data_IF_895854147994
#
_entry.id   IF_895854147994
#
_cell.length_a   1.000
_cell.length_b   1.000
_cell.length_c   1.000
_cell.angle_alpha   90.00
_cell.angle_beta   90.00
_cell.angle_gamma   90.00
#
_symmetry.space_group_name_H-M   'P 1'
#
loop_
_entity.id
_entity.type
_entity.pdbx_description
1 polymer ?
#
# COMPACT_ATOMS: atom_id res chain seq x y z
N UNK A 1 -1.03 62.04 -38.22
CA UNK A 1 -0.27 60.90 -38.19
C UNK A 1 -0.45 59.98 -36.80
N UNK A 2 -1.01 58.89 -36.60
CA UNK A 2 -1.25 58.19 -35.39
C UNK A 2 0.13 57.68 -35.07
N UNK A 3 0.41 57.40 -34.25
CA UNK A 3 2.18 56.01 -33.84
C UNK A 3 1.51 55.32 -33.12
N UNK A 4 1.82 54.22 -34.08
CA UNK A 4 1.47 52.73 -33.70
C UNK A 4 2.58 52.29 -32.67
N UNK A 5 1.98 52.15 -31.45
CA UNK A 5 2.88 51.33 -30.41
C UNK A 5 2.70 50.42 -30.33
N UNK A 6 3.59 49.35 -30.46
CA UNK A 6 3.94 47.76 -31.10
C UNK A 6 3.25 47.39 -29.22
N UNK A 7 2.62 46.79 -29.08
CA UNK A 7 2.82 45.84 -27.58
C UNK A 7 3.54 44.92 -28.18
N UNK A 8 4.59 44.49 -27.67
CA UNK A 8 5.35 43.44 -27.41
C UNK A 8 4.97 42.42 -26.23
N UNK A 9 3.92 41.57 -26.66
CA UNK A 9 3.51 40.65 -25.75
C UNK A 9 4.50 39.78 -25.07
N UNK A 10 5.01 40.10 -23.87
CA UNK A 10 6.23 39.08 -23.00
C UNK A 10 5.42 37.83 -22.70
N UNK A 11 5.48 36.61 -23.84
CA UNK A 11 5.15 35.28 -23.43
C UNK A 11 6.22 35.27 -22.38
N UNK A 12 6.03 35.25 -21.20
CA UNK A 12 6.25 34.62 -19.47
C UNK A 12 6.29 33.44 -19.70
N UNK A 13 7.21 32.84 -20.51
CA UNK A 13 7.58 31.00 -20.22
C UNK A 13 7.78 30.46 -18.62
N UNK A 14 6.31 30.24 -17.95
CA UNK A 14 6.58 29.89 -17.07
C UNK A 14 7.48 28.75 -16.88
N UNK A 15 8.21 28.54 -16.21
CA UNK A 15 9.37 28.02 -15.77
C UNK A 15 8.56 26.22 -14.94
N UNK A 16 8.70 25.45 -15.50
CA UNK A 16 7.85 24.11 -15.01
C UNK A 16 8.01 24.27 -13.12
N UNK A 17 7.75 24.09 -12.70
CA UNK A 17 7.41 24.47 -10.85
C UNK A 17 7.93 22.69 -11.36
N UNK A 18 9.40 22.87 -10.53
CA UNK A 18 9.45 21.35 -10.08
C UNK A 18 8.77 21.35 -8.83
N UNK A 19 7.65 20.02 -8.76
CA UNK A 19 7.11 20.21 -7.65
C UNK A 19 7.75 19.21 -5.96
N UNK A 20 8.12 19.73 -5.55
CA UNK A 20 8.72 19.38 -4.39
C UNK A 20 7.92 18.11 -4.06
N UNK A 21 9.07 16.91 -3.47
CA UNK A 21 8.35 15.80 -2.74
C UNK A 21 8.14 15.92 -1.68
N UNK A 22 7.58 15.64 -1.53
CA UNK A 22 6.61 15.28 0.57
C UNK A 22 6.79 14.58 1.08
N UNK A 23 7.24 14.00 2.06
CA UNK A 23 7.24 13.07 2.61
C UNK A 23 6.27 13.24 3.77
N UNK A 24 5.12 12.54 3.87
CA UNK A 24 4.09 12.24 4.65
C UNK A 24 3.76 11.63 5.56
N UNK A 25 4.19 10.72 5.25
CA UNK A 25 5.05 9.83 6.70
C UNK A 25 6.54 8.96 6.58
N UNK A 26 6.88 8.59 7.60
CA UNK A 26 8.04 7.77 7.59
C UNK A 26 8.57 6.75 8.75
N UNK A 27 8.24 5.14 8.33
CA UNK A 27 7.90 4.80 9.99
C UNK A 27 9.71 3.59 9.41
N UNK A 28 10.63 4.05 9.96
CA UNK A 28 11.83 3.24 9.19
C UNK A 28 11.90 1.86 9.96
N UNK A 29 10.96 1.69 10.97
CA UNK A 29 11.06 0.79 12.03
C UNK A 29 10.01 0.85 12.84
N UNK A 30 9.11 0.24 13.72
CA UNK A 30 8.18 0.29 14.68
C UNK A 30 8.44 0.73 16.32
N UNK A 31 9.76 1.54 16.38
CA UNK A 31 9.83 1.98 17.68
C UNK A 31 8.59 2.65 18.34
N UNK A 32 8.52 3.39 17.47
CA UNK A 32 6.91 4.21 18.00
C UNK A 32 6.06 3.97 16.85
N UNK A 33 4.40 3.79 17.48
CA UNK A 33 3.54 3.64 16.20
C UNK A 33 2.58 5.08 16.56
N UNK A 34 3.53 5.84 17.02
CA UNK A 34 2.12 6.83 17.09
C UNK A 34 1.90 7.87 15.54
N UNK A 35 0.66 7.88 15.43
CA UNK A 35 0.02 8.10 14.50
C UNK A 35 -0.85 6.39 13.52
N UNK A 36 -0.26 5.79 14.14
CA UNK A 36 -1.27 4.24 13.76
C UNK A 36 -2.47 3.75 15.03
N UNK A 37 -3.28 3.51 14.31
CA UNK A 37 -4.72 2.41 14.62
C UNK A 37 -3.81 0.90 14.33
N UNK A 38 -3.91 -0.14 15.65
CA UNK A 38 -3.49 -1.03 15.87
C UNK A 38 -5.28 -1.60 15.95
N UNK A 39 -5.42 -2.80 15.00
CA UNK A 39 -6.73 -2.99 15.34
C UNK A 39 -7.08 -4.95 15.59
N UNK A 40 -7.63 -5.58 16.50
CA UNK A 40 -7.19 -6.48 16.88
C UNK A 40 -5.90 -7.57 17.13
N UNK A 41 -5.46 -8.35 16.55
CA UNK A 41 -4.13 -9.01 16.74
C UNK A 41 -3.07 -7.98 16.71
N UNK A 42 -3.06 -6.78 15.66
CA UNK A 42 -1.96 -5.81 15.48
C UNK A 42 -1.23 -5.56 16.43
N UNK A 43 -0.11 -5.13 16.88
CA UNK A 43 0.90 -4.67 17.67
C UNK A 43 2.13 -5.05 17.38
N UNK A 44 3.05 -4.12 18.34
CA UNK A 44 4.65 -4.01 17.73
C UNK A 44 5.16 -5.69 19.31
N UNK A 45 6.14 -6.01 18.35
CA UNK A 45 7.65 -6.84 19.21
C UNK A 45 8.60 -6.53 18.76
N UNK A 46 9.47 -6.11 19.55
CA UNK A 46 10.95 -5.43 19.50
C UNK A 46 11.17 -4.42 18.15
N UNK A 47 10.49 -3.64 17.94
CA UNK A 47 10.09 -2.65 16.92
C UNK A 47 9.97 -3.03 15.55
N UNK A 48 9.22 -4.31 15.34
CA UNK A 48 8.52 -4.63 14.44
C UNK A 48 6.98 -4.77 14.40
N UNK A 49 5.85 -4.68 13.75
CA UNK A 49 4.51 -4.56 14.01
C UNK A 49 4.29 -5.86 13.44
N UNK A 50 4.02 -6.56 13.66
CA UNK A 50 2.72 -7.96 13.65
C UNK A 50 1.54 -7.39 13.66
N UNK A 51 1.04 -7.83 12.33
CA UNK A 51 -0.06 -7.54 12.15
C UNK A 51 -1.16 -8.66 12.28
N UNK A 52 -0.69 -10.55 12.33
CA UNK A 52 -0.96 -11.66 13.03
C UNK A 52 0.71 -12.15 13.23
N UNK A 53 0.40 -13.30 14.37
CA UNK A 53 1.59 -14.33 14.29
C UNK A 53 0.99 -15.63 13.92
N UNK A 54 1.71 -16.66 14.19
CA UNK A 54 1.47 -17.88 13.87
C UNK A 54 0.12 -18.62 14.58
N UNK A 55 -0.73 -18.35 15.18
CA UNK A 55 -2.04 -18.66 15.82
C UNK A 55 -2.99 -18.38 14.58
N UNK A 56 -3.60 -19.60 14.91
CA UNK A 56 -4.40 -19.75 13.66
C UNK A 56 -5.93 -18.94 13.89
N UNK A 57 -6.85 -18.91 12.99
CA UNK A 57 -7.99 -18.28 13.13
C UNK A 57 -7.77 -16.44 13.29
N UNK A 58 -6.25 -15.83 13.42
CA UNK A 58 -6.10 -14.29 13.62
C UNK A 58 -5.90 -14.03 12.72
N UNK A 59 -6.92 -12.19 12.63
CA UNK A 59 -7.37 -11.34 12.13
C UNK A 59 -6.56 -10.05 12.10
N UNK A 60 -5.72 -9.35 11.69
CA UNK A 60 -5.32 -7.83 12.42
C UNK A 60 -4.84 -6.94 11.32
N UNK A 61 -5.27 -5.78 11.46
CA UNK A 61 -5.43 -4.59 11.08
C UNK A 61 -4.24 -3.34 11.20
N UNK A 62 -3.79 -2.93 10.73
CA UNK A 62 -2.93 -1.24 11.06
C UNK A 62 -3.42 -0.11 10.41
N UNK A 63 -3.75 0.67 10.90
CA UNK A 63 -4.20 1.93 9.57
C UNK A 63 -3.46 3.05 10.05
N UNK A 64 -3.39 3.93 9.16
CA UNK A 64 -2.95 5.53 9.28
C UNK A 64 -4.08 6.29 10.16
N UNK A 65 -4.01 6.59 11.50
CA UNK A 65 -4.73 7.34 12.48
C UNK A 65 -5.74 8.71 11.39
N UNK A 66 -4.81 9.54 10.29
CA UNK A 66 -4.84 10.55 9.67
C UNK A 66 -5.69 9.91 8.47
N UNK A 67 -6.57 10.68 7.73
CA UNK A 67 -6.32 9.79 6.35
C UNK A 67 -6.28 11.19 5.70
N UNK A 68 -5.65 10.83 4.20
CA UNK A 68 -4.83 11.29 3.57
C UNK A 68 -5.97 11.41 2.14
N UNK A 69 -5.80 12.44 1.52
CA UNK A 69 -6.13 13.07 0.14
C UNK A 69 -5.20 12.35 -1.05
N UNK A 70 -5.82 11.77 -1.83
CA UNK A 70 -4.42 11.22 -2.97
C UNK A 70 -4.93 11.62 -4.22
N UNK A 71 -4.75 12.81 -4.37
CA UNK A 71 -5.15 13.65 -5.70
C UNK A 71 -4.38 14.07 -6.64
N UNK A 72 -2.91 13.44 -5.94
CA UNK A 72 -1.63 13.37 -6.64
C UNK A 72 -0.88 12.22 -6.44
N UNK A 73 -0.05 12.43 -7.05
CA UNK A 73 0.86 11.24 -7.55
C UNK A 73 2.01 11.13 -6.20
N UNK A 74 2.45 10.03 -6.21
CA UNK A 74 2.79 9.54 -5.13
C UNK A 74 3.97 8.57 -4.94
N UNK A 75 4.57 7.96 -4.51
CA UNK A 75 5.90 6.71 -4.05
C UNK A 75 5.25 6.55 -2.65
N UNK A 76 4.91 5.04 -2.65
CA UNK A 76 4.78 4.19 -1.14
C UNK A 76 5.77 3.04 -1.10
N UNK A 77 6.29 3.23 -0.17
CA UNK A 77 7.57 2.14 -0.45
C UNK A 77 7.47 1.29 1.16
N UNK A 78 7.46 0.04 1.39
CA UNK A 78 7.41 -0.87 2.69
C UNK A 78 7.95 -1.60 2.61
N UNK A 79 8.37 -2.24 3.56
CA UNK A 79 9.47 -3.70 3.34
C UNK A 79 7.99 -4.76 4.88
N UNK A 80 7.59 -5.67 4.04
CA UNK A 80 6.69 -6.86 4.43
C UNK A 80 7.24 -7.94 4.56
N UNK A 81 7.40 -9.34 5.89
CA UNK A 81 7.83 -10.40 6.05
C UNK A 81 6.52 -11.06 6.16
N UNK A 82 6.17 -11.81 5.08
CA UNK A 82 5.67 -13.63 5.52
C UNK A 82 6.29 -14.50 5.95
N UNK A 83 6.35 -15.45 7.32
CA UNK A 83 7.29 -16.16 7.56
C UNK A 83 7.10 -17.41 8.48
N UNK A 84 7.34 -18.29 9.32
CA UNK A 84 7.05 -19.21 10.00
C UNK A 84 5.89 -19.88 9.73
N UNK A 85 5.25 -20.70 10.76
CA UNK A 85 3.80 -21.09 10.54
C UNK A 85 4.03 -22.66 10.30
N UNK A 86 2.73 -22.80 9.66
CA UNK A 86 2.28 -24.62 9.11
C UNK A 86 2.78 -24.08 7.25
N UNK A 87 3.26 -25.46 7.00
CA UNK A 87 3.31 -25.92 5.83
C UNK A 87 1.84 -26.29 4.94
N UNK A 88 1.58 -26.12 4.27
CA UNK A 88 1.89 -24.66 3.46
C UNK A 88 1.20 -23.70 4.47
N UNK A 89 2.68 -22.41 4.30
CA UNK A 89 1.67 -21.20 4.96
C UNK A 89 0.33 -20.63 4.55
N UNK A 90 0.07 -19.44 5.30
CA UNK A 90 -1.32 -19.09 5.18
C UNK A 90 -1.28 -17.59 5.80
N UNK A 91 -2.45 -16.76 5.64
CA UNK A 91 -3.08 -16.80 3.78
C UNK A 91 -2.59 -15.63 3.45
N UNK A 92 -1.84 -14.58 4.08
CA UNK A 92 -0.88 -13.81 3.12
C UNK A 92 -1.55 -12.45 3.79
N UNK A 93 -1.19 -11.38 3.29
CA UNK A 93 -1.61 -9.82 3.34
C UNK A 93 -2.32 -8.97 2.40
N UNK A 94 -2.93 -8.11 3.11
CA UNK A 94 -3.09 -6.43 2.24
C UNK A 94 -2.57 -5.72 2.37
N UNK A 95 -2.67 -4.49 1.10
CA UNK A 95 -2.67 -2.78 1.59
C UNK A 95 -3.87 -2.32 1.03
N UNK A 96 -4.70 -1.68 1.71
CA UNK A 96 -5.76 -0.72 1.54
C UNK A 96 -5.86 0.72 1.79
N UNK A 97 -6.82 1.04 0.80
CA UNK A 97 -7.20 2.15 1.17
C UNK A 97 -8.75 2.81 1.71
N UNK A 98 -9.11 2.77 2.70
CA UNK A 98 -10.34 2.50 3.60
C UNK A 98 -11.19 3.62 4.11
N UNK A 99 -12.40 4.31 4.06
CA UNK A 99 -12.99 5.29 4.53
C UNK A 99 -13.00 5.08 6.11
N UNK A 100 -12.49 4.05 6.68
CA UNK A 100 -12.57 3.74 8.12
C UNK A 100 -11.41 3.21 8.56
N UNK A 101 -10.66 3.50 9.89
CA UNK A 101 -9.86 2.98 10.51
C UNK A 101 -9.97 1.93 11.63
N UNK A 102 -10.76 1.86 12.08
CA UNK A 102 -10.86 0.98 13.58
C UNK A 102 -11.30 0.03 13.39
N UNK A 103 -11.68 -1.05 11.68
CA UNK A 103 -12.85 -2.08 11.42
C UNK A 103 -11.50 -3.04 11.01
N UNK A 104 -11.89 -4.22 11.78
CA UNK A 104 -11.20 -5.30 11.07
C UNK A 104 -11.87 -6.03 9.69
N UNK A 105 -10.91 -5.96 8.83
CA UNK A 105 -11.23 -7.36 7.73
C UNK A 105 -11.73 -8.53 8.09
N UNK A 106 -11.93 -9.32 6.43
CA UNK A 106 -12.11 -10.45 7.08
C UNK A 106 -10.96 -11.37 7.42
N UNK A 107 -11.49 -12.45 7.79
CA UNK A 107 -10.20 -13.67 7.92
C UNK A 107 -9.78 -14.66 6.74
N UNK A 108 -9.35 -15.51 7.26
CA UNK A 108 -8.45 -16.36 6.35
C UNK A 108 -8.50 -15.89 4.76
N UNK A 109 -8.20 -16.71 3.55
CA UNK A 109 -8.06 -15.87 2.43
C UNK A 109 -8.36 -14.39 2.02
N UNK A 110 -9.25 -14.00 3.13
CA UNK A 110 -9.71 -12.07 2.72
C UNK A 110 -8.49 -11.20 3.50
N UNK A 111 -7.54 -11.77 4.23
CA UNK A 111 -6.46 -11.60 4.53
C UNK A 111 -6.00 -9.94 5.09
N UNK A 112 -7.47 -9.96 5.94
CA UNK A 112 -7.85 -8.69 6.27
C UNK A 112 -8.31 -7.52 5.66
N UNK A 113 -8.52 -7.52 4.34
CA UNK A 113 -9.71 -6.73 3.52
C UNK A 113 -11.05 -6.81 3.81
N UNK A 114 -10.95 -5.37 4.01
CA UNK A 114 -12.23 -4.70 4.06
C UNK A 114 -12.94 -4.65 2.96
N UNK A 115 -14.12 -4.96 2.58
CA UNK A 115 -15.14 -4.70 1.62
C UNK A 115 -15.56 -3.33 1.27
N UNK A 116 -15.00 -2.34 1.99
CA UNK A 116 -15.50 -1.22 1.94
C UNK A 116 -14.56 -0.06 1.30
N UNK A 117 -12.84 -0.76 0.94
CA UNK A 117 -12.08 -0.50 0.71
C UNK A 117 -11.98 0.30 -1.01
N UNK A 118 -11.98 1.57 -1.14
CA UNK A 118 -11.58 1.73 -2.55
C UNK A 118 -10.80 1.56 -2.94
N UNK A 119 -9.56 0.92 -2.77
CA UNK A 119 -8.78 0.31 -3.49
C UNK A 119 -8.16 -0.56 -2.41
N UNK A 120 -7.71 -1.83 -2.94
CA UNK A 120 -6.83 -2.87 -2.18
C UNK A 120 -6.20 -3.87 -2.90
N UNK A 121 -5.12 -4.28 -2.64
CA UNK A 121 -4.12 -4.88 -3.36
C UNK A 121 -3.98 -6.21 -2.47
N UNK A 122 -4.25 -7.64 -2.40
CA UNK A 122 -4.14 -8.68 -1.44
C UNK A 122 -2.61 -9.35 -1.76
N UNK A 123 -1.87 -10.12 -1.26
CA UNK A 123 -0.49 -10.63 -1.48
C UNK A 123 -0.86 -12.01 -0.47
N UNK A 124 -1.42 -13.27 -1.12
CA UNK A 124 -1.63 -14.33 -1.20
C UNK A 124 -0.77 -15.65 -1.14
N UNK A 125 -0.44 -15.87 -0.11
CA UNK A 125 0.90 -16.96 0.65
C UNK A 125 0.38 -18.41 0.08
N UNK A 126 -1.29 -18.34 0.26
CA UNK A 126 -1.44 -19.87 0.54
C UNK A 126 -2.11 -20.36 -1.28
N UNK A 127 -2.00 -21.42 -0.95
CA UNK A 127 -2.35 -22.51 -2.57
C UNK A 127 -1.71 -22.02 -3.72
N UNK A 128 -2.34 -20.63 -4.04
CA UNK A 128 -2.12 -19.77 -5.62
C UNK A 128 -0.91 -19.31 -5.54
N UNK A 129 -0.22 -18.71 -4.27
CA UNK A 129 0.34 -17.87 -4.66
C UNK A 129 0.36 -16.54 -5.42
N UNK A 130 -0.74 -15.36 -4.61
CA UNK A 130 -1.48 -14.60 -5.98
C UNK A 130 -1.42 -13.33 -5.35
N UNK A 131 -1.39 -12.35 -6.43
CA UNK A 131 -1.86 -10.89 -6.34
C UNK A 131 -3.05 -10.25 -6.75
N UNK A 132 -3.69 -9.73 -5.81
CA UNK A 132 -4.89 -9.40 -6.50
C UNK A 132 -5.10 -7.97 -6.56
N UNK A 133 -5.42 -6.95 -7.24
CA UNK A 133 -6.40 -5.92 -7.08
C UNK A 133 -7.63 -5.70 -7.15
N UNK A 134 -8.14 -4.78 -5.84
CA UNK A 134 -9.63 -4.84 -6.04
C UNK A 134 -10.27 -3.48 -6.49
N UNK A 135 -10.78 -3.00 -6.72
CA UNK A 135 -11.20 -1.28 -6.64
C UNK A 135 -12.97 -1.19 -6.70
N UNK A 136 -13.31 -0.80 -5.52
CA UNK A 136 -14.70 -0.90 -4.78
C UNK A 136 -15.30 -2.40 -4.72
N UNK A 137 -14.37 -3.04 -4.00
CA UNK A 137 -14.44 -4.73 -3.99
C UNK A 137 -14.86 -5.48 -5.02
N UNK A 138 -14.36 -4.82 -6.42
CA UNK A 138 -14.61 -5.54 -7.64
C UNK A 138 -12.94 -5.86 -7.96
N UNK A 139 -12.61 -7.25 -8.32
CA UNK A 139 -11.49 -7.81 -8.82
C UNK A 139 -11.28 -7.04 -10.06
N UNK A 140 -9.70 -5.87 -10.50
CA UNK A 140 -9.66 -5.50 -11.62
C UNK A 140 -8.64 -6.63 -11.93
N UNK A 141 -7.62 -7.12 -11.53
CA UNK A 141 -6.68 -8.05 -11.60
C UNK A 141 -6.21 -9.08 -10.84
N UNK A 142 -5.77 -10.23 -11.45
CA UNK A 142 -5.58 -11.30 -10.15
C UNK A 142 -3.89 -11.91 -11.46
N UNK A 143 -3.19 -12.12 -10.73
CA UNK A 143 -2.07 -12.66 -11.09
C UNK A 143 -1.67 -14.07 -10.17
N UNK A 144 -1.36 -15.18 -10.39
CA UNK A 144 -0.78 -16.51 -9.63
C UNK A 144 0.42 -16.91 -10.09
N UNK A 145 1.30 -17.54 -9.21
CA UNK A 145 2.15 -18.21 -9.11
C UNK A 145 3.42 -16.91 -8.50
N UNK A 146 3.41 -15.75 -7.69
CA UNK A 146 3.89 -15.37 -7.19
C UNK A 146 4.44 -16.04 -6.03
N UNK A 147 5.55 -15.92 -5.63
CA UNK A 147 5.94 -16.02 -4.00
C UNK A 147 6.19 -14.77 -3.11
N UNK A 148 5.25 -14.59 -2.31
CA UNK A 148 5.29 -13.71 -1.10
C UNK A 148 5.39 -14.26 0.19
N UNK A 149 5.74 -15.43 0.82
CA UNK A 149 6.15 -15.83 1.95
C UNK A 149 7.89 -16.01 1.96
N UNK A 150 8.18 -14.49 1.91
CA UNK A 150 9.63 -14.26 2.48
C UNK A 150 9.65 -12.90 2.97
N UNK A 151 10.76 -12.01 2.84
CA UNK A 151 11.00 -10.72 3.72
C UNK A 151 10.98 -9.98 2.61
N UNK A 152 10.05 -9.03 1.96
CA UNK A 152 10.10 -8.42 1.17
C UNK A 152 9.88 -7.22 0.74
N UNK A 153 10.90 -5.98 0.03
CA UNK A 153 10.67 -4.92 -0.08
C UNK A 153 9.64 -4.98 -0.97
N UNK A 154 9.21 -3.51 -1.37
CA UNK A 154 7.53 -3.25 -2.44
C UNK A 154 7.96 -1.75 -2.83
N UNK A 155 8.09 -0.85 -3.90
CA UNK A 155 7.58 0.29 -4.45
C UNK A 155 6.69 0.09 -5.24
N UNK A 156 5.15 0.92 -4.58
CA UNK A 156 4.11 1.34 -5.23
C UNK A 156 3.93 3.09 -5.73
N UNK A 157 4.39 3.29 -7.17
CA UNK A 157 4.34 4.26 -7.54
C UNK A 157 3.13 4.94 -8.42
N UNK A 158 2.11 5.60 -8.33
CA UNK A 158 0.97 5.85 -8.43
C UNK A 158 1.40 7.61 -9.35
N UNK A 159 0.90 7.20 -10.78
CA UNK A 159 0.83 8.48 -11.04
C UNK A 159 -0.56 8.88 -12.09
N UNK A 160 -0.62 9.95 -10.90
CA UNK A 160 -2.20 10.45 -10.89
C UNK A 160 -2.62 11.09 -12.54
N UNK A 161 -1.61 11.62 -13.06
CA UNK A 161 -2.36 12.36 -13.88
C UNK A 161 -2.97 11.11 -15.31
N UNK A 162 -2.10 9.96 -15.36
CA UNK A 162 -2.51 8.50 -16.04
C UNK A 162 -3.11 7.76 -15.44
N UNK A 163 -3.58 8.11 -14.03
CA UNK A 163 -4.35 6.96 -13.16
C UNK A 163 -3.76 5.56 -13.18
N UNK A 164 -2.46 5.47 -13.33
CA UNK A 164 -1.67 4.59 -13.48
C UNK A 164 -0.71 4.02 -12.21
N UNK A 165 -0.56 2.54 -12.07
CA UNK A 165 0.36 2.44 -10.11
C UNK A 165 1.31 1.61 -11.06
N UNK A 166 2.49 1.14 -10.73
CA UNK A 166 3.60 0.69 -10.86
C UNK A 166 3.88 -0.21 -9.61
N UNK A 167 4.09 -1.42 -9.44
CA UNK A 167 4.76 -2.05 -8.06
C UNK A 167 5.67 -2.89 -8.54
N UNK A 168 6.51 -2.47 -7.37
CA UNK A 168 7.75 -3.31 -7.83
C UNK A 168 8.37 -4.08 -6.07
N UNK A 169 8.81 -5.43 -6.64
CA UNK A 169 8.63 -6.09 -5.45
C UNK A 169 10.14 -6.99 -5.71
N UNK A 170 11.41 -6.79 -4.58
CA UNK A 170 12.65 -7.19 -4.50
C UNK A 170 12.49 -7.98 -3.24
N UNK A 171 13.72 -8.96 -3.32
CA UNK A 171 14.35 -9.45 -1.90
C UNK A 171 15.34 -8.63 -1.59
N UNK A 172 15.73 -7.74 -1.98
CA UNK A 172 16.76 -6.53 -1.52
C UNK A 172 16.18 -5.32 -1.63
N UNK A 173 16.34 -4.52 -0.82
CA UNK A 173 16.43 -3.17 -0.17
C UNK A 173 16.97 -2.35 -1.68
N UNK A 174 16.48 -2.85 -2.81
CA UNK A 174 16.89 -1.89 -4.23
C UNK A 174 15.76 -1.92 -5.38
N UNK A 175 15.05 -0.78 -5.62
CA UNK A 175 14.12 -0.69 -6.13
C UNK A 175 14.53 -1.22 -7.61
N UNK A 176 13.83 -2.53 -8.24
CA UNK A 176 14.05 -2.78 -9.40
C UNK A 176 13.44 -1.54 -10.49
N UNK A 177 14.78 -2.30 -11.71
CA UNK A 177 14.16 -0.88 -12.98
C UNK A 177 12.92 -0.92 -13.44
N UNK A 178 12.05 -2.40 -13.56
CA UNK A 178 11.07 -3.02 -14.15
C UNK A 178 10.44 -3.44 -12.92
N UNK A 179 8.67 -2.78 -12.72
CA UNK A 179 7.36 -3.22 -12.16
C UNK A 179 7.03 -4.59 -12.66
N UNK A 180 6.96 -5.22 -11.23
CA UNK A 180 6.56 -6.22 -11.18
C UNK A 180 5.09 -6.60 -12.03
N UNK A 181 4.31 -5.45 -11.22
CA UNK A 181 2.72 -5.28 -11.80
C UNK A 181 2.26 -3.50 -11.93
N UNK A 182 1.42 -3.73 -12.97
CA UNK A 182 1.31 -2.33 -13.83
C UNK A 182 -0.14 -2.04 -13.80
N UNK A 183 -0.82 -1.53 -13.22
CA UNK A 183 -2.02 -1.56 -13.32
C UNK A 183 -3.05 0.55 -13.43
N UNK A 184 -3.61 -0.15 -14.56
CA UNK A 184 -3.84 1.35 -15.48
C UNK A 184 -5.57 1.11 -15.15
N UNK A 185 -6.01 2.67 -15.02
CA UNK A 185 -7.27 2.80 -13.89
C UNK A 185 -7.47 3.15 -12.77
N UNK A 186 -6.32 3.05 -12.15
CA UNK A 186 -6.70 3.03 -10.75
C UNK A 186 -6.98 4.36 -10.19
N UNK A 187 -7.85 5.39 -9.77
CA UNK A 187 -8.13 6.33 -9.36
C UNK A 187 -8.63 6.48 -8.16
N UNK A 188 -8.23 7.60 -7.35
CA UNK A 188 -8.82 7.88 -5.86
C UNK A 188 -10.08 9.29 -6.29
N UNK A 189 -10.97 8.81 -5.78
CA UNK A 189 -11.74 10.28 -5.85
C UNK A 189 -11.29 11.47 -4.88
N UNK A 190 -12.24 12.38 -4.76
CA UNK A 190 -11.71 13.31 -3.86
C UNK A 190 -12.13 13.21 -2.29
N UNK A 191 -12.09 12.17 -2.07
CA UNK A 191 -12.14 11.89 -0.30
C UNK A 191 -11.02 11.32 -0.08
N UNK A 192 -10.96 11.82 1.50
CA UNK A 192 -9.93 11.01 1.85
C UNK A 192 -10.00 9.47 2.65
N UNK A 193 -8.85 9.13 2.68
CA UNK A 193 -8.96 7.69 3.32
C UNK A 193 -7.75 7.30 3.75
N UNK A 194 -8.04 6.15 4.58
CA UNK A 194 -7.04 6.00 5.55
C UNK A 194 -6.23 4.67 4.83
N UNK A 195 -4.79 4.63 4.62
CA UNK A 195 -3.97 3.35 4.30
C UNK A 195 -3.66 2.68 5.54
N UNK A 196 -3.56 1.53 5.10
CA UNK A 196 -3.75 0.54 5.99
C UNK A 196 -3.09 -0.90 5.47
N UNK A 197 -2.75 -1.81 6.17
CA UNK A 197 -2.08 -3.22 5.99
C UNK A 197 -3.31 -4.12 6.68
N UNK A 198 -3.92 -5.49 6.26
CA UNK A 198 -4.41 -6.35 6.86
C UNK A 198 -3.80 -7.05 6.95
N UNK A 199 -3.54 -8.40 7.78
CA UNK A 199 -3.56 -9.92 7.36
C UNK A 199 -4.44 -10.85 8.25
N UNK A 200 -4.34 -11.98 7.43
CA UNK A 200 -4.92 -13.23 8.19
C UNK A 200 -4.58 -14.51 8.38
N UNK A 201 -4.91 -15.19 9.51
CA UNK A 201 -4.42 -17.04 9.69
C UNK A 201 -5.91 -17.77 9.46
N UNK A 202 -5.85 -18.63 8.88
CA UNK A 202 -7.16 -19.88 8.81
C UNK A 202 -6.73 -21.00 10.06
N UNK A 203 -6.79 -22.23 9.10
CA UNK A 203 -6.05 -23.63 9.56
C UNK A 203 -4.83 -23.80 9.49
N UNK A 204 -4.11 -22.82 8.54
CA UNK A 204 -2.82 -22.42 8.50
C UNK A 204 -2.43 -20.98 8.61
N UNK A 205 -0.93 -20.99 8.66
CA UNK A 205 -0.77 -19.97 9.60
C UNK A 205 0.72 -19.80 9.11
N UNK A 206 1.09 -18.12 9.62
CA UNK A 206 1.93 -17.56 9.23
C UNK A 206 2.20 -16.34 9.92
N UNK A 207 3.77 -15.58 10.31
CA UNK A 207 3.50 -14.42 10.76
C UNK A 207 3.53 -13.23 9.16
N UNK A 208 2.87 -12.40 9.89
CA UNK A 208 2.91 -11.45 9.22
C UNK A 208 3.21 -9.85 9.75
N UNK A 209 4.41 -9.66 9.09
CA UNK A 209 5.02 -8.52 9.90
C UNK A 209 5.50 -7.20 8.72
N UNK A 210 4.97 -6.04 9.63
CA UNK A 210 5.61 -5.09 8.92
C UNK A 210 6.65 -4.19 9.53
N UNK A 211 7.37 -4.16 8.32
CA UNK A 211 9.22 -3.75 9.15
C UNK A 211 9.49 -2.38 9.12
N UNK A 212 9.01 -1.34 7.84
CA UNK A 212 9.17 -0.39 7.73
C UNK A 212 7.86 0.13 6.86
N UNK A 213 7.75 1.21 6.48
CA UNK A 213 6.46 1.71 5.77
C UNK A 213 6.86 3.74 5.40
N UNK A 214 7.07 4.48 4.09
CA UNK A 214 7.21 5.23 3.91
C UNK A 214 6.38 5.92 2.70
N UNK A 215 5.60 6.60 3.04
CA UNK A 215 4.48 7.44 1.83
C UNK A 215 5.48 8.84 1.38
N UNK A 216 5.44 9.12 0.29
CA UNK A 216 5.64 10.40 -0.09
C UNK A 216 4.86 10.86 -1.49
N UNK A 217 4.65 11.91 -1.35
CA UNK A 217 3.97 12.60 -2.50
C UNK A 217 4.98 13.60 -3.82
N UNK A 218 4.62 13.73 -4.58
CA UNK A 218 5.85 14.33 -5.92
C UNK A 218 4.32 14.65 -6.58
#
# INVERSE_FOLDING_TARGET
MPFLSSLEGVFGYGRPQTQTAVVEFNYPNFSSTAGLVEVSTAGVISNLLYITDTTGGDVGNVYRSTAIQYNRSFSFEWNFECSGGTSPPADGFCLQWTPTNNTNGGGGGSVGYLTTAVQAFTFLTYINNSFTWYKNNVIQTNVTGQNFYQNLFYWADYNHTTSTMRIYVSTTNTKPASANFTLTGLSFDSGNYYIGFGAATGGSTENHILRSMKLTFT
#
